data_IF_416249796261
#
_entry.id   IF_416249796261
#
_cell.length_a   1.000
_cell.length_b   1.000
_cell.length_c   1.000
_cell.angle_alpha   90.00
_cell.angle_beta   90.00
_cell.angle_gamma   90.00
#
_symmetry.space_group_name_H-M   'P 1'
#
loop_
_entity.id
_entity.type
_entity.pdbx_description
1 polymer ?
#
# COMPACT_ATOMS: atom_id res chain seq x y z
N UNK A 1 -7.96 -15.61 -15.47
CA UNK A 1 -7.96 -14.84 -15.63
C UNK A 1 -6.99 -13.67 -15.29
N UNK A 2 -7.48 -11.95 -15.19
CA UNK A 2 -6.42 -10.95 -14.60
C UNK A 2 -7.17 -9.88 -13.81
N UNK A 3 -6.31 -9.12 -12.72
CA UNK A 3 -6.99 -8.44 -12.22
C UNK A 3 -6.70 -7.24 -12.64
N UNK A 4 -7.81 -6.48 -12.46
CA UNK A 4 -8.01 -5.18 -13.20
C UNK A 4 -7.63 -4.28 -12.34
N UNK A 5 -8.13 -3.53 -11.00
CA UNK A 5 -7.87 -3.18 -9.71
C UNK A 5 -8.83 -4.06 -8.64
N UNK A 6 -8.03 -3.58 -7.58
CA UNK A 6 -8.52 -4.06 -5.91
C UNK A 6 -8.89 -2.73 -5.00
N UNK A 7 -9.73 -2.93 -3.91
CA UNK A 7 -10.35 -1.95 -3.51
C UNK A 7 -10.65 -2.72 -2.15
N UNK A 8 -11.12 -1.68 -1.11
CA UNK A 8 -11.63 -2.34 0.15
C UNK A 8 -12.67 -1.08 0.36
N UNK A 9 -13.91 -2.08 0.15
CA UNK A 9 -15.43 -1.68 0.48
C UNK A 9 -15.70 -1.59 2.26
N UNK A 10 -16.33 -0.43 2.63
CA UNK A 10 -16.59 -0.72 4.24
C UNK A 10 -17.84 -1.46 4.47
N UNK A 11 -17.22 -2.62 5.44
CA UNK A 11 -18.76 -3.72 5.54
C UNK A 11 -18.92 -4.76 4.41
N UNK A 12 -18.00 -4.55 3.21
CA UNK A 12 -18.15 -5.81 2.59
C UNK A 12 -17.15 -6.88 2.67
N UNK A 13 -15.95 -5.74 2.54
CA UNK A 13 -14.71 -6.38 2.62
C UNK A 13 -13.63 -6.15 1.00
N UNK A 14 -12.91 -7.10 0.88
CA UNK A 14 -12.04 -6.68 -0.52
C UNK A 14 -12.84 -6.90 -1.52
N UNK A 15 -13.12 -5.95 -2.55
CA UNK A 15 -13.89 -5.97 -3.45
C UNK A 15 -12.90 -5.69 -4.83
N UNK A 16 -12.12 -6.71 -5.78
CA UNK A 16 -11.32 -6.73 -7.27
C UNK A 16 -11.96 -7.09 -8.53
N UNK A 17 -11.96 -6.00 -9.18
CA UNK A 17 -12.38 -5.95 -10.58
C UNK A 17 -11.50 -6.96 -11.41
N UNK A 18 -11.94 -7.88 -11.99
CA UNK A 18 -11.25 -8.92 -12.49
C UNK A 18 -11.98 -8.92 -13.82
N UNK A 19 -11.26 -9.54 -14.98
CA UNK A 19 -11.17 -9.80 -16.27
C UNK A 19 -11.04 -11.15 -16.39
N UNK A 20 -12.17 -11.93 -16.78
CA UNK A 20 -12.40 -13.50 -16.73
C UNK A 20 -11.81 -13.79 -18.24
N UNK A 21 -10.43 -14.24 -18.15
CA UNK A 21 -10.19 -14.61 -20.07
C UNK A 21 -10.61 -16.03 -20.53
N UNK A 22 -10.13 -17.14 -19.89
CA UNK A 22 -11.14 -17.99 -20.20
C UNK A 22 -11.67 -18.79 -19.27
N UNK A 23 -12.66 -20.00 -19.50
CA UNK A 23 -14.08 -20.91 -18.25
C UNK A 23 -14.92 -19.67 -18.55
N UNK A 24 -15.56 -19.74 -17.17
CA UNK A 24 -16.75 -19.37 -16.31
C UNK A 24 -16.83 -18.80 -15.06
N UNK A 25 -16.43 -18.08 -14.51
CA UNK A 25 -16.62 -17.88 -13.34
C UNK A 25 -17.66 -17.63 -12.65
N UNK A 26 -18.19 -18.51 -11.35
CA UNK A 26 -19.27 -18.71 -11.08
C UNK A 26 -19.26 -18.20 -9.75
N UNK A 27 -20.78 -17.69 -8.81
CA UNK A 27 -20.72 -17.70 -7.15
C UNK A 27 -20.21 -18.89 -6.47
N UNK A 28 -19.46 -18.78 -5.85
CA UNK A 28 -19.32 -19.92 -5.14
C UNK A 28 -17.76 -20.68 -5.30
N UNK A 29 -17.40 -20.30 -6.54
CA UNK A 29 -15.82 -20.46 -6.86
C UNK A 29 -14.93 -20.16 -5.75
N UNK A 30 -13.70 -20.97 -5.93
CA UNK A 30 -12.58 -20.59 -4.62
C UNK A 30 -11.50 -19.81 -5.79
N UNK A 31 -11.37 -18.79 -5.53
CA UNK A 31 -10.50 -18.34 -6.07
C UNK A 31 -8.70 -17.46 -5.75
N UNK A 32 -8.07 -17.67 -6.20
CA UNK A 32 -6.67 -17.59 -5.88
C UNK A 32 -5.95 -16.06 -6.88
N UNK A 33 -5.78 -15.25 -5.97
CA UNK A 33 -4.39 -14.58 -7.04
C UNK A 33 -3.69 -14.07 -5.98
N UNK A 34 -2.47 -14.07 -6.84
CA UNK A 34 -1.25 -13.40 -5.75
C UNK A 34 -0.86 -14.49 -4.35
N UNK A 35 -1.03 -14.23 -3.54
CA UNK A 35 -1.38 -14.67 -1.80
C UNK A 35 -2.49 -14.63 -1.67
N UNK A 36 -3.08 -14.15 -1.98
CA UNK A 36 -5.07 -14.12 -1.81
C UNK A 36 -5.98 -14.79 -2.68
N UNK A 37 -6.58 -15.27 -1.65
CA UNK A 37 -7.65 -16.64 -1.61
C UNK A 37 -8.95 -16.12 -0.86
N UNK A 38 -9.70 -16.60 -1.93
CA UNK A 38 -11.09 -16.94 -0.65
C UNK A 38 -11.92 -17.32 -1.86
N UNK A 39 -13.34 -17.36 -1.44
CA UNK A 39 -15.12 -18.06 -2.09
C UNK A 39 -15.69 -16.57 -3.02
N UNK A 40 -15.88 -16.53 -3.84
CA UNK A 40 -16.83 -15.74 -4.58
C UNK A 40 -18.33 -15.81 -3.87
N UNK A 41 -17.90 -14.59 -3.06
CA UNK A 41 -19.64 -14.03 -2.50
C UNK A 41 -20.41 -13.42 -3.02
N UNK A 42 -20.10 -12.65 -4.30
CA UNK A 42 -20.78 -11.92 -4.64
C UNK A 42 -20.31 -11.51 -6.14
N UNK A 43 -21.21 -11.13 -7.02
CA UNK A 43 -20.57 -11.08 -8.28
C UNK A 43 -20.91 -9.79 -8.96
N UNK A 44 -20.73 -8.61 -9.61
CA UNK A 44 -21.45 -7.51 -10.04
C UNK A 44 -20.76 -7.09 -11.47
N UNK A 45 -21.77 -7.02 -12.23
CA UNK A 45 -21.30 -6.13 -13.74
C UNK A 45 -20.77 -4.68 -13.56
N UNK A 46 -20.47 -4.26 -14.67
CA UNK A 46 -20.07 -3.06 -14.24
C UNK A 46 -20.76 -1.43 -14.36
N UNK A 47 -22.57 -2.27 -14.25
CA UNK A 47 -23.80 -1.32 -13.96
C UNK A 47 -23.94 -1.39 -12.53
N UNK A 48 -23.02 -2.56 -11.67
CA UNK A 48 -23.94 -2.62 -10.20
C UNK A 48 -24.36 -3.87 -10.08
N UNK A 49 -25.16 -4.19 -11.32
CA UNK A 49 -26.03 -5.53 -11.05
C UNK A 49 -25.11 -6.47 -10.82
N UNK A 50 -26.28 -7.40 -9.49
CA UNK A 50 -25.24 -8.46 -9.57
C UNK A 50 -25.69 -9.98 -10.77
N UNK A 51 -24.42 -10.45 -10.77
CA UNK A 51 -24.90 -11.83 -11.77
C UNK A 51 -24.12 -12.58 -11.14
N UNK A 52 -25.14 -14.23 -11.77
CA UNK A 52 -24.87 -15.53 -11.08
C UNK A 52 -22.83 -16.18 -11.94
N UNK A 53 -22.98 -15.64 -13.06
CA UNK A 53 -21.97 -16.26 -13.77
C UNK A 53 -21.15 -15.10 -14.56
N UNK A 54 -19.77 -15.24 -14.82
CA UNK A 54 -18.95 -14.26 -15.81
C UNK A 54 -18.32 -15.35 -16.52
N UNK A 55 -18.64 -15.28 -18.21
CA UNK A 55 -18.13 -16.05 -19.36
C UNK A 55 -16.74 -15.45 -19.51
N UNK A 56 -16.10 -15.50 -20.46
CA UNK A 56 -14.78 -15.01 -21.01
C UNK A 56 -15.39 -13.70 -21.66
N UNK A 57 -14.56 -12.90 -21.71
CA UNK A 57 -13.91 -11.26 -22.24
C UNK A 57 -14.71 -10.68 -21.09
N UNK A 58 -15.80 -10.96 -20.10
CA UNK A 58 -16.42 -10.27 -19.49
C UNK A 58 -15.67 -9.65 -18.15
N UNK A 59 -16.07 -8.23 -17.92
CA UNK A 59 -15.32 -7.90 -16.61
C UNK A 59 -16.04 -7.71 -15.50
N UNK A 60 -15.92 -8.72 -14.23
CA UNK A 60 -16.81 -9.17 -13.09
C UNK A 60 -16.08 -8.33 -11.97
N UNK A 61 -16.85 -7.59 -11.42
CA UNK A 61 -16.68 -7.16 -9.91
C UNK A 61 -16.91 -8.38 -9.14
N UNK A 62 -15.66 -8.68 -8.30
CA UNK A 62 -16.02 -10.01 -7.09
C UNK A 62 -15.47 -9.48 -6.18
N UNK A 63 -16.48 -10.10 -4.93
CA UNK A 63 -16.51 -10.11 -3.41
C UNK A 63 -15.59 -11.05 -3.04
N UNK A 64 -15.31 -10.99 -2.22
CA UNK A 64 -14.88 -12.60 -1.40
C UNK A 64 -13.61 -12.59 -0.65
N UNK A 65 -12.48 -12.45 -1.36
CA UNK A 65 -10.90 -12.01 -1.56
C UNK A 65 -10.65 -11.47 0.11
N UNK A 66 -10.04 -12.45 0.58
CA UNK A 66 -9.11 -12.33 2.14
C UNK A 66 -8.14 -11.22 1.90
N UNK A 67 -7.52 -10.62 0.73
CA UNK A 67 -7.05 -9.51 0.81
C UNK A 67 -6.80 -8.76 -0.74
N UNK A 68 -6.39 -7.38 -0.80
CA UNK A 68 -6.59 -6.53 -2.35
C UNK A 68 -5.40 -7.38 -3.07
N UNK A 69 -5.56 -8.26 -4.00
CA UNK A 69 -4.60 -8.43 -4.89
C UNK A 69 -4.12 -7.77 -6.24
N UNK A 70 -3.02 -7.53 -6.41
CA UNK A 70 -2.57 -5.97 -7.54
C UNK A 70 -2.66 -6.18 -8.77
N UNK A 71 -3.21 -4.98 -9.22
CA UNK A 71 -3.55 -4.86 -10.39
C UNK A 71 -2.54 -5.64 -11.66
N UNK A 72 -3.16 -6.16 -12.59
CA UNK A 72 -2.32 -7.11 -13.30
C UNK A 72 -2.24 -8.68 -12.82
N UNK A 73 -2.16 -9.09 -11.54
CA UNK A 73 -1.80 -10.32 -11.15
C UNK A 73 -3.43 -11.41 -11.61
N UNK A 74 -2.74 -12.78 -12.27
CA UNK A 74 -3.80 -13.41 -12.42
C UNK A 74 -4.50 -14.10 -11.27
N UNK A 75 -5.53 -14.34 -11.76
CA UNK A 75 -5.95 -15.29 -11.36
C UNK A 75 -6.57 -16.92 -11.41
N UNK A 76 -7.20 -17.75 -10.58
CA UNK A 76 -7.30 -18.71 -11.20
C UNK A 76 -7.90 -19.17 -10.14
N UNK A 77 -9.28 -20.19 -10.60
CA UNK A 77 -10.73 -20.82 -10.17
C UNK A 77 -9.82 -22.04 -9.32
N UNK A 78 -9.68 -22.12 -7.91
CA UNK A 78 -9.41 -24.02 -7.29
C UNK A 78 -10.57 -24.49 -6.79
N UNK A 79 -9.68 -26.13 -7.19
CA UNK A 79 -11.07 -26.93 -7.03
C UNK A 79 -11.37 -26.89 -5.61
N UNK A 80 -10.32 -27.10 -4.78
CA UNK A 80 -10.70 -27.12 -3.08
C UNK A 80 -9.69 -25.46 -2.51
N UNK A 81 -10.47 -25.43 -0.97
CA UNK A 81 -10.28 -24.36 -0.70
C UNK A 81 -9.04 -24.28 0.11
N UNK A 82 -8.96 -25.57 0.56
CA UNK A 82 -7.35 -25.78 1.30
C UNK A 82 -6.36 -25.76 0.81
N UNK A 83 -5.92 -26.46 -0.59
CA UNK A 83 -5.30 -26.45 -1.71
C UNK A 83 -5.16 -24.77 -1.98
N UNK A 84 -5.98 -23.83 -1.90
CA UNK A 84 -5.76 -22.39 -2.50
C UNK A 84 -4.96 -21.61 -1.30
N UNK A 85 -5.49 -22.28 -0.07
CA UNK A 85 -4.82 -21.47 1.20
C UNK A 85 -3.30 -22.37 1.60
N UNK A 86 -2.62 -23.35 1.21
CA UNK A 86 -1.79 -23.84 1.44
C UNK A 86 -0.36 -23.19 0.27
N UNK A 87 -1.01 -23.02 -1.05
CA UNK A 87 -0.69 -22.21 -1.98
C UNK A 87 -0.10 -20.48 -1.70
N UNK A 88 -1.57 -19.93 -1.31
CA UNK A 88 -1.18 -18.54 -0.84
C UNK A 88 -0.56 -18.48 0.51
N UNK A 89 -0.29 -19.02 1.43
CA UNK A 89 0.85 -19.47 2.39
C UNK A 89 2.30 -19.41 1.45
N UNK A 90 2.66 -20.29 0.91
CA UNK A 90 3.74 -20.85 0.84
C UNK A 90 4.01 -19.59 -0.14
N UNK A 91 3.01 -18.51 -0.97
CA UNK A 91 3.64 -17.82 -1.65
C UNK A 91 3.79 -16.68 -1.10
N UNK A 92 3.00 -16.24 0.26
CA UNK A 92 3.24 -15.06 1.33
C UNK A 92 4.62 -15.22 1.84
N UNK A 93 4.93 -16.68 2.43
CA UNK A 93 6.42 -16.47 2.91
C UNK A 93 7.16 -16.70 1.98
N UNK A 94 7.85 -17.15 0.44
CA UNK A 94 8.40 -16.77 -0.58
C UNK A 94 8.55 -15.53 -0.81
N UNK A 95 7.69 -14.51 -0.82
CA UNK A 95 7.18 -13.13 -1.04
C UNK A 95 8.15 -12.31 0.32
N UNK A 96 7.39 -12.50 1.55
CA UNK A 96 8.61 -12.35 2.54
C UNK A 96 10.12 -12.26 3.15
N UNK A 97 10.29 -13.51 2.43
CA UNK A 97 11.84 -13.90 2.37
C UNK A 97 12.43 -13.48 1.25
N UNK A 98 12.11 -13.16 0.48
CA UNK A 98 12.58 -12.13 -1.14
C UNK A 98 12.78 -10.69 -0.19
N UNK A 99 11.38 -10.42 0.24
CA UNK A 99 11.26 -8.73 0.54
C UNK A 99 12.54 -8.50 1.71
N UNK A 100 12.60 -9.35 2.50
CA UNK A 100 14.24 -9.73 3.06
C UNK A 100 15.29 -9.73 2.58
N UNK A 101 15.55 -10.25 1.83
CA UNK A 101 16.83 -10.48 0.30
C UNK A 101 16.49 -9.16 -0.11
N UNK A 102 15.91 -8.59 -0.80
CA UNK A 102 15.91 -7.08 -1.48
C UNK A 102 16.39 -5.83 -0.61
N UNK A 103 15.72 -5.80 0.74
CA UNK A 103 16.56 -5.47 1.83
C UNK A 103 18.12 -5.97 1.72
N UNK A 104 18.69 -4.45 0.99
CA UNK A 104 20.04 -4.34 1.04
C UNK A 104 20.10 -4.34 2.49
N UNK A 105 21.53 -5.63 2.96
CA UNK A 105 21.51 -5.88 4.30
C UNK A 105 22.85 -4.14 4.71
N UNK A 106 22.26 -3.39 5.61
CA UNK A 106 23.06 -2.16 5.69
C UNK A 106 24.30 -3.05 6.86
N UNK A 107 25.35 -2.95 5.69
CA UNK A 107 26.52 -3.74 5.87
C UNK A 107 27.02 -3.00 7.56
N UNK A 108 27.90 -3.19 7.84
CA UNK A 108 28.99 -2.42 9.20
C UNK A 108 29.56 -1.23 8.17
N UNK A 109 30.04 -1.27 7.36
CA UNK A 109 30.06 0.21 6.60
C UNK A 109 30.10 0.73 6.11
N UNK A 110 28.30 0.25 5.72
CA UNK A 110 27.00 1.54 5.62
C UNK A 110 26.74 1.80 6.42
N UNK A 111 26.62 1.51 8.16
CA UNK A 111 26.31 2.12 9.04
C UNK A 111 27.50 3.05 9.72
N UNK A 112 28.39 2.35 9.55
CA UNK A 112 30.04 3.49 9.71
C UNK A 112 30.01 4.83 8.92
N UNK A 113 29.49 4.54 7.45
CA UNK A 113 29.54 5.80 6.28
C UNK A 113 28.23 6.97 6.65
N UNK A 114 27.32 6.14 7.52
CA UNK A 114 26.45 6.86 7.66
C UNK A 114 26.35 7.80 8.97
N UNK A 115 27.29 7.02 10.38
CA UNK A 115 27.75 7.90 11.57
C UNK A 115 28.39 8.89 10.86
N UNK A 116 29.64 8.40 9.78
CA UNK A 116 30.84 9.70 9.35
C UNK A 116 29.78 10.76 9.22
N UNK A 117 28.68 10.81 8.13
CA UNK A 117 27.66 11.70 7.79
C UNK A 117 27.29 12.38 8.71
N UNK A 118 26.90 12.04 10.00
CA UNK A 118 26.95 13.30 11.12
C UNK A 118 25.21 13.46 11.26
N UNK A 119 24.81 13.31 10.24
CA UNK A 119 23.53 13.64 9.45
C UNK A 119 22.33 13.01 9.09
N UNK A 120 22.70 11.48 8.97
CA UNK A 120 21.36 11.27 8.28
C UNK A 120 19.79 11.21 9.00
N UNK A 121 19.29 11.29 8.02
CA UNK A 121 17.57 11.39 8.61
C UNK A 121 16.75 10.29 8.05
N UNK A 122 15.79 9.99 8.76
CA UNK A 122 14.78 9.07 8.15
C UNK A 122 13.88 9.79 8.09
N UNK A 123 12.57 9.42 7.07
CA UNK A 123 11.37 10.14 7.11
C UNK A 123 10.16 8.42 7.02
N UNK A 124 10.12 8.36 7.84
CA UNK A 124 8.97 7.11 7.47
C UNK A 124 7.46 7.32 7.64
N UNK A 125 6.89 6.52 6.40
CA UNK A 125 5.53 7.23 5.80
C UNK A 125 5.00 5.67 5.86
N UNK A 126 3.41 6.31 6.14
CA UNK A 126 2.48 4.72 6.23
C UNK A 126 1.60 5.05 4.85
N UNK A 127 1.46 5.09 4.05
CA UNK A 127 0.95 4.81 2.93
C UNK A 127 -0.72 4.23 2.86
N UNK A 128 -1.86 5.19 2.56
CA UNK A 128 -3.40 4.43 2.46
C UNK A 128 -3.83 4.90 1.37
N UNK A 129 -4.15 3.88 0.75
CA UNK A 129 -4.85 4.59 -0.73
C UNK A 129 -6.87 3.58 -1.02
N UNK A 130 -7.66 4.34 -2.02
CA UNK A 130 -8.05 3.85 -2.31
C UNK A 130 -8.50 2.27 -3.04
N UNK A 131 -7.46 2.48 -4.01
CA UNK A 131 -7.25 1.61 -5.13
C UNK A 131 -5.75 1.00 -5.23
N UNK A 132 -5.49 -0.10 -5.17
CA UNK A 132 -3.94 -0.52 -5.18
C UNK A 132 -2.84 -0.24 -5.74
N UNK A 133 -3.42 -0.12 -7.36
CA UNK A 133 -2.30 0.83 -8.43
C UNK A 133 -2.17 2.03 -7.77
N UNK A 134 -3.30 3.04 -7.29
CA UNK A 134 -2.72 4.40 -6.56
C UNK A 134 -2.05 3.78 -5.08
N UNK A 135 -1.69 3.43 -4.76
CA UNK A 135 -1.40 2.81 -3.44
C UNK A 135 0.42 2.56 -4.04
N UNK A 136 0.31 1.91 -5.08
CA UNK A 136 1.75 1.13 -5.09
C UNK A 136 2.88 2.19 -6.43
N UNK A 137 1.79 2.85 -6.92
CA UNK A 137 2.30 4.15 -7.87
C UNK A 137 3.00 5.56 -6.80
N UNK A 138 1.84 5.78 -6.08
CA UNK A 138 2.33 7.01 -4.84
C UNK A 138 3.64 6.15 -4.07
N UNK A 139 4.14 5.23 -3.23
CA UNK A 139 4.76 4.36 -2.87
C UNK A 139 6.63 4.49 -3.35
N UNK A 140 5.73 4.31 -4.65
CA UNK A 140 7.16 4.44 -5.24
C UNK A 140 7.54 5.60 -5.96
N UNK A 141 6.95 6.28 -5.75
CA UNK A 141 7.01 7.72 -5.85
C UNK A 141 7.79 8.61 -5.06
N UNK A 142 6.92 8.29 -3.61
CA UNK A 142 8.14 8.81 -2.39
C UNK A 142 9.39 8.20 -2.35
N UNK A 143 9.30 6.92 -2.65
CA UNK A 143 10.64 6.03 -1.97
C UNK A 143 11.70 6.65 -3.01
N UNK A 144 11.14 7.31 -4.35
CA UNK A 144 12.24 7.81 -5.70
C UNK A 144 12.80 9.27 -4.78
N UNK A 145 12.38 9.94 -3.72
CA UNK A 145 12.34 11.64 -3.20
C UNK A 145 13.60 11.08 -2.20
N UNK A 146 13.93 9.81 -2.17
CA UNK A 146 15.19 9.60 -0.70
C UNK A 146 16.09 10.75 -1.48
N UNK A 147 17.24 10.92 -0.41
CA UNK A 147 18.47 11.63 -0.93
C UNK A 147 19.72 11.20 -0.38
N UNK A 148 21.00 11.64 -0.28
CA UNK A 148 21.83 10.95 0.45
C UNK A 148 21.63 11.53 2.24
N UNK A 149 20.94 12.73 2.52
CA UNK A 149 20.90 12.85 3.48
C UNK A 149 19.71 12.39 4.81
N UNK A 150 18.69 12.51 3.59
CA UNK A 150 17.42 11.84 4.05
C UNK A 150 16.89 10.53 3.43
N UNK A 151 16.55 9.28 4.05
CA UNK A 151 16.28 8.48 3.51
C UNK A 151 14.11 8.15 3.45
N UNK A 152 14.12 8.28 2.62
CA UNK A 152 12.09 8.05 2.78
C UNK A 152 11.83 6.57 2.54
N UNK A 153 11.69 6.15 3.93
CA UNK A 153 11.37 5.35 4.12
C UNK A 153 9.39 4.50 4.08
N UNK A 154 8.82 3.99 3.31
CA UNK A 154 7.59 3.48 3.32
C UNK A 154 7.29 2.28 4.25
N UNK A 155 6.93 2.07 5.71
CA UNK A 155 7.06 1.34 6.30
C UNK A 155 5.48 0.41 5.85
N UNK A 156 4.74 0.85 6.14
CA UNK A 156 3.23 0.18 5.29
C UNK A 156 2.63 0.79 4.24
N UNK A 157 2.10 -0.14 3.10
CA UNK A 157 1.17 0.46 2.27
C UNK A 157 -0.18 -0.60 2.48
N UNK A 158 -1.65 0.17 2.01
CA UNK A 158 -2.15 -0.93 2.25
C UNK A 158 -3.64 0.10 1.55
N UNK A 159 -4.63 -0.55 0.91
CA UNK A 159 -5.89 -0.20 0.38
C UNK A 159 -6.87 -0.12 1.54
N UNK A 160 -7.67 0.77 1.65
CA UNK A 160 -8.97 1.08 2.34
C UNK A 160 -8.54 2.01 3.49
N UNK A 161 -9.89 2.45 4.01
CA UNK A 161 -9.54 3.86 4.98
C UNK A 161 -8.52 3.28 5.94
N UNK A 162 -8.22 4.66 6.74
CA UNK A 162 -6.91 4.86 7.81
C UNK A 162 -7.90 4.59 9.15
N UNK A 163 -7.12 3.64 9.51
CA UNK A 163 -7.42 2.68 11.09
C UNK A 163 -6.80 3.07 11.97
N UNK A 164 -7.32 2.48 13.54
CA UNK A 164 -6.44 2.94 14.79
C UNK A 164 -4.98 2.36 14.53
N UNK A 165 -5.22 0.93 14.04
CA UNK A 165 -3.89 0.11 13.53
C UNK A 165 -2.61 0.83 13.21
N UNK A 166 -3.37 1.67 12.03
CA UNK A 166 -2.26 2.50 11.54
C UNK A 166 -1.49 3.49 12.03
N UNK A 167 -2.25 4.08 12.74
CA UNK A 167 -2.18 5.24 13.83
C UNK A 167 -1.20 4.67 14.96
N UNK A 168 -1.67 3.61 15.55
CA UNK A 168 -0.62 3.01 16.44
C UNK A 168 0.95 2.22 15.69
N UNK A 169 1.21 2.30 14.46
CA UNK A 169 1.89 1.52 13.88
C UNK A 169 2.51 2.94 13.50
N UNK A 170 2.29 3.82 13.10
CA UNK A 170 2.91 5.46 12.79
C UNK A 170 3.26 6.12 13.95
N UNK A 171 2.71 5.87 15.72
CA UNK A 171 2.94 6.38 17.00
C UNK A 171 4.72 5.44 17.11
N UNK A 172 4.24 4.51 16.80
CA UNK A 172 5.41 3.32 17.15
C UNK A 172 7.12 3.67 16.61
N UNK A 173 6.78 3.83 14.97
CA UNK A 173 7.63 3.74 14.11
C UNK A 173 7.72 5.60 14.06
N UNK A 174 7.55 6.54 14.57
CA UNK A 174 7.68 8.04 14.33
C UNK A 174 7.52 7.94 12.78
N UNK A 175 6.07 7.35 12.34
CA UNK A 175 5.51 7.58 10.76
C UNK A 175 4.39 8.70 10.67
N UNK A 176 4.58 9.57 9.35
CA UNK A 176 3.02 10.40 9.03
C UNK A 176 2.34 9.18 8.51
N UNK A 177 1.27 9.29 8.10
CA UNK A 177 0.01 8.71 7.54
C UNK A 177 0.08 9.82 6.35
N UNK A 178 0.12 8.82 5.21
CA UNK A 178 -0.32 9.82 3.92
C UNK A 178 -2.10 9.10 3.42
N UNK A 179 -3.18 9.18 3.33
CA UNK A 179 -3.79 8.50 2.63
C UNK A 179 -4.19 9.43 1.09
N UNK A 180 -4.40 8.52 0.17
CA UNK A 180 -5.17 8.98 -1.08
C UNK A 180 -6.10 8.69 -1.44
N UNK A 181 -7.08 9.35 -2.05
CA UNK A 181 -8.60 9.58 -1.93
C UNK A 181 -9.49 8.54 -0.68
N UNK A 182 -8.99 8.33 0.47
CA UNK A 182 -9.02 7.80 1.70
C UNK A 182 -9.23 9.11 2.92
N UNK A 183 -10.27 8.66 3.77
CA UNK A 183 -10.51 9.22 5.06
C UNK A 183 -9.92 8.18 6.21
N UNK A 184 -9.75 9.43 7.24
CA UNK A 184 -9.22 8.49 8.84
C UNK A 184 -11.16 7.93 8.88
N UNK A 185 -11.00 6.79 10.08
CA UNK A 185 -11.84 6.23 10.85
C UNK A 185 -12.41 7.73 11.84
N UNK A 186 -13.60 7.53 12.18
CA UNK A 186 -13.72 8.45 13.37
C UNK A 186 -12.93 8.45 14.55
N UNK A 187 -12.97 6.96 14.83
CA UNK A 187 -11.70 6.28 16.17
C UNK A 187 -10.03 6.66 15.97
N UNK A 188 -10.19 6.43 14.59
CA UNK A 188 -8.53 6.62 14.45
C UNK A 188 -8.29 8.27 13.73
N UNK A 189 -9.10 9.27 13.58
CA UNK A 189 -8.96 10.34 13.59
C UNK A 189 -8.43 10.92 15.44
N UNK A 190 -9.32 10.51 16.43
CA UNK A 190 -9.24 10.94 17.91
C UNK A 190 -7.90 10.80 18.45
N UNK A 191 -7.41 9.37 17.73
CA UNK A 191 -6.04 8.73 18.35
C UNK A 191 -5.08 9.32 17.61
N UNK A 192 -5.09 9.81 16.63
CA UNK A 192 -4.18 10.68 15.86
C UNK A 192 -4.04 12.34 16.62
N UNK A 193 -5.10 12.37 16.91
CA UNK A 193 -4.73 13.73 17.75
C UNK A 193 -3.90 13.81 19.28
N UNK A 194 -4.42 12.59 20.02
CA UNK A 194 -3.94 12.08 20.96
C UNK A 194 -3.10 11.77 21.16
N UNK A 195 -2.15 10.89 20.23
CA UNK A 195 -0.75 10.49 19.79
C UNK A 195 -0.14 11.69 19.44
N UNK A 196 -0.50 12.31 18.51
CA UNK A 196 0.21 13.59 18.04
C UNK A 196 0.24 13.12 16.30
N UNK A 197 -0.15 12.62 16.15
CA UNK A 197 0.00 11.47 14.29
C UNK A 197 0.07 12.19 13.72
N UNK A 198 0.48 12.95 12.56
CA UNK A 198 0.09 13.39 11.14
C UNK A 198 -0.21 13.05 10.56
N UNK A 199 -1.82 12.89 9.91
CA UNK A 199 -2.58 12.53 9.29
C UNK A 199 -2.84 13.52 7.62
N UNK A 200 -2.07 13.57 6.20
CA UNK A 200 -2.00 14.07 5.10
C UNK A 200 -2.70 13.37 4.52
N UNK A 201 -3.95 14.29 3.64
CA UNK A 201 -4.86 13.62 2.99
C UNK A 201 -4.60 14.07 1.81
N UNK A 202 -4.69 13.83 0.77
CA UNK A 202 -4.64 14.11 -0.81
C UNK A 202 -5.40 13.38 -1.69
N UNK A 203 -5.40 14.09 -3.00
CA UNK A 203 -6.94 13.74 -4.20
C UNK A 203 -5.99 13.72 -5.46
N UNK A 204 -4.40 13.96 -5.23
CA UNK A 204 -3.89 14.37 -6.45
C UNK A 204 -2.19 14.17 -5.80
N UNK A 205 -2.23 13.40 -6.67
CA UNK A 205 -0.98 12.41 -6.56
C UNK A 205 1.14 13.68 -6.38
N UNK A 206 0.64 14.88 -7.50
CA UNK A 206 1.61 15.36 -7.18
C UNK A 206 1.48 16.15 -5.97
N UNK A 207 0.37 16.53 -5.30
CA UNK A 207 0.43 17.57 -4.21
C UNK A 207 1.14 16.70 -2.80
N UNK A 208 0.91 15.68 -2.93
CA UNK A 208 1.26 14.78 -2.17
C UNK A 208 2.89 14.72 -2.17
N UNK A 209 3.65 14.14 -3.18
CA UNK A 209 4.99 14.57 -4.09
C UNK A 209 5.55 15.90 -3.83
N UNK A 210 4.69 16.91 -3.37
CA UNK A 210 5.70 18.40 -2.96
C UNK A 210 5.32 18.14 -1.60
N UNK A 211 4.50 18.09 -0.82
CA UNK A 211 4.42 18.20 0.35
C UNK A 211 5.61 17.45 0.82
N UNK A 212 5.98 16.06 0.54
CA UNK A 212 6.65 15.35 1.24
C UNK A 212 8.54 16.15 0.52
N UNK A 213 8.51 16.73 -0.73
CA UNK A 213 9.54 17.20 -0.78
C UNK A 213 10.21 18.17 0.00
N UNK A 214 8.89 19.06 0.79
CA UNK A 214 9.03 20.58 1.64
C UNK A 214 9.16 19.92 2.49
N UNK A 215 8.98 18.71 3.03
CA UNK A 215 8.98 17.97 4.54
C UNK A 215 10.59 17.73 4.96
N UNK A 216 10.69 17.02 3.18
CA UNK A 216 12.15 16.49 3.47
C UNK A 216 13.05 17.61 3.47
N UNK A 217 12.96 18.55 3.05
CA UNK A 217 13.90 20.15 2.94
C UNK A 217 14.20 21.09 4.24
N UNK A 218 12.62 20.70 4.87
CA UNK A 218 12.65 21.24 6.18
C UNK A 218 13.51 20.27 7.64
N UNK A 219 14.19 18.97 6.93
CA UNK A 219 14.32 18.26 8.00
C UNK A 219 16.39 18.04 7.18
N UNK A 220 16.16 19.10 6.41
CA UNK A 220 17.90 19.57 5.82
C UNK A 220 18.42 20.99 6.94
N UNK A 221 19.71 20.99 7.36
CA UNK A 221 20.09 21.71 8.30
C UNK A 221 20.45 23.08 7.07
N UNK A 222 20.08 24.27 7.68
CA UNK A 222 20.46 25.36 6.57
C UNK A 222 21.96 25.69 6.66
N UNK A 223 22.12 26.23 5.18
CA UNK A 223 23.33 25.85 4.52
C UNK A 223 23.64 27.76 5.42
N UNK A 224 24.80 27.69 6.67
CA UNK A 224 25.22 29.20 7.29
C UNK A 224 25.63 29.67 5.79
N UNK A 225 26.04 31.01 5.43
CA UNK A 225 26.68 31.67 4.64
C UNK A 225 27.31 32.63 5.90
N UNK A 226 28.38 32.87 6.24
CA UNK A 226 29.08 33.91 6.75
C UNK A 226 29.24 34.88 5.76
N UNK A 227 28.38 36.01 6.09
CA UNK A 227 29.39 37.14 5.06
C UNK A 227 29.68 38.24 5.77
N UNK A 228 30.79 38.68 5.63
CA UNK A 228 31.63 39.42 6.31
C UNK A 228 30.98 41.02 5.91
N UNK A 229 30.77 42.08 6.59
CA UNK A 229 30.34 42.55 6.82
C UNK A 229 31.46 43.96 7.49
N UNK A 230 32.29 44.37 6.15
CA UNK A 230 33.57 45.32 6.58
C UNK A 230 32.39 46.14 7.32
N UNK A 231 33.26 47.02 8.07
CA UNK A 231 33.14 47.85 9.40
C UNK A 231 32.73 49.29 9.06
#
# INVERSE_FOLDING_TARGET
>A
GTVIESTLDKGRGYVSTVLVQAGTLRIGDVILSGTFTGRVKAMFNENGKKVTEAGPSTPVQVLGLNGAPQAGDLFNVMDDDRSAREIANKREQLQRIQGIMTQKHVTLDEIGRRIAIGSFKELNIIVKGDVDGSVEAMSGSLIKLSKETVQVNVIHSAVGQISESDVLLAAASNAIIVGFQVRPSASARKLAEKEEIEIRLYSIIYDAINDIKDAIEGMLEPVMKEEIVCS
#
